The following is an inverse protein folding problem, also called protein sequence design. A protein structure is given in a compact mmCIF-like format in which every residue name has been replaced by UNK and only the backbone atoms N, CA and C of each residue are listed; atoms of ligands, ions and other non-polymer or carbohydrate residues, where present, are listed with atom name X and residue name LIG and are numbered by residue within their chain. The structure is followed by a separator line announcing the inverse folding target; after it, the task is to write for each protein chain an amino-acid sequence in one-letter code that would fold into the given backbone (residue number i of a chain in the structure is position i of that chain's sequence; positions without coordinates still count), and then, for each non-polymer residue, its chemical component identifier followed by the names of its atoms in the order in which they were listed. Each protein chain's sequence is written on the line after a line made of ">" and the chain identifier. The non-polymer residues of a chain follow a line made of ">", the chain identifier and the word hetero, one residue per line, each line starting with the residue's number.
data_IF_041622162162
#
_entry.id   IF_041622162162
#
_cell.length_a   1.000
_cell.length_b   1.000
_cell.length_c   1.000
_cell.angle_alpha   90.00
_cell.angle_beta   90.00
_cell.angle_gamma   90.00
#
_symmetry.space_group_name_H-M   'P 1'
#
loop_
_entity.id
_entity.type
_entity.pdbx_description
1 polymer ?
#
# COMPACT_ATOMS: atom_id res chain seq x y z
N UNK A 1 32.69 1.25 15.11
CA UNK A 1 31.30 1.04 14.08
C UNK A 1 30.32 0.15 14.76
N UNK A 2 29.35 0.47 15.42
CA UNK A 2 28.49 -0.41 16.31
C UNK A 2 27.87 -1.01 15.49
N UNK A 3 27.72 -2.16 16.08
CA UNK A 3 26.81 -3.33 15.06
C UNK A 3 25.22 -3.16 15.17
N UNK A 4 24.71 -1.37 15.99
CA UNK A 4 23.51 -1.03 16.36
C UNK A 4 23.34 -0.61 14.87
N UNK A 5 24.85 0.22 14.01
CA UNK A 5 24.10 1.34 12.80
C UNK A 5 24.08 0.68 11.55
N UNK A 6 24.28 -0.76 11.77
CA UNK A 6 24.07 -1.70 10.53
C UNK A 6 22.55 -2.74 10.68
N UNK A 7 22.59 -2.65 12.12
CA UNK A 7 21.04 -3.62 12.31
C UNK A 7 19.65 -2.94 11.28
N UNK A 8 19.64 -1.94 11.16
CA UNK A 8 18.29 -1.17 10.71
C UNK A 8 18.59 -1.45 9.00
N UNK A 9 19.92 -1.56 8.42
CA UNK A 9 19.73 -2.31 7.18
C UNK A 9 19.85 -3.49 6.93
N UNK A 10 20.29 -4.57 7.66
CA UNK A 10 20.43 -6.07 7.33
C UNK A 10 18.59 -6.03 7.72
N UNK A 11 18.04 -5.87 8.67
CA UNK A 11 16.56 -5.96 9.38
C UNK A 11 15.52 -5.18 7.83
N UNK A 12 16.19 -4.30 7.60
CA UNK A 12 15.39 -3.96 6.24
C UNK A 12 15.66 -4.61 4.79
N UNK A 13 16.66 -5.55 4.59
CA UNK A 13 17.15 -6.17 3.64
C UNK A 13 16.38 -7.37 3.84
N UNK A 14 16.01 -8.15 4.95
CA UNK A 14 15.90 -9.37 5.39
C UNK A 14 14.09 -9.11 5.51
N UNK A 15 13.85 -8.15 5.68
CA UNK A 15 12.26 -7.67 5.29
C UNK A 15 12.04 -7.76 3.95
N UNK A 16 13.08 -6.98 2.72
CA UNK A 16 12.42 -7.15 1.68
C UNK A 16 12.95 -8.51 0.97
N UNK A 17 13.23 -9.40 1.37
CA UNK A 17 14.21 -10.75 0.94
C UNK A 17 12.59 -11.48 1.06
N UNK A 18 12.38 -11.49 2.41
CA UNK A 18 11.35 -12.10 2.89
C UNK A 18 9.63 -11.88 2.19
N UNK A 19 9.81 -10.37 1.89
CA UNK A 19 8.54 -10.02 1.22
C UNK A 19 8.46 -10.42 -0.20
N UNK A 20 9.68 -10.18 -0.88
CA UNK A 20 9.43 -10.46 -2.32
C UNK A 20 9.29 -12.33 -2.24
N UNK A 21 10.11 -13.24 -1.16
CA UNK A 21 9.60 -14.61 -1.42
C UNK A 21 8.38 -14.66 -1.02
N UNK A 22 7.39 -14.35 -0.17
CA UNK A 22 5.92 -13.97 0.07
C UNK A 22 5.36 -14.01 -1.08
N UNK A 23 5.41 -13.06 -1.98
CA UNK A 23 4.97 -12.44 -3.27
C UNK A 23 4.94 -13.61 -4.43
N UNK A 24 6.43 -14.47 -4.52
CA UNK A 24 7.06 -15.12 -5.49
C UNK A 24 6.22 -16.21 -5.09
N UNK A 25 6.42 -16.30 -3.94
CA UNK A 25 5.02 -17.79 -3.53
C UNK A 25 3.97 -17.71 -3.92
N UNK A 26 3.14 -16.61 -3.69
CA UNK A 26 1.58 -16.32 -3.86
C UNK A 26 1.45 -16.32 -5.24
N UNK A 27 2.38 -15.28 -5.87
CA UNK A 27 1.84 -15.42 -7.42
C UNK A 27 1.94 -17.03 -8.13
N UNK A 28 2.70 -17.73 -8.31
CA UNK A 28 2.22 -18.73 -8.12
C UNK A 28 1.08 -19.53 -8.47
N UNK A 29 0.28 -19.02 -7.23
CA UNK A 29 -1.07 -19.80 -6.75
C UNK A 29 -2.32 -18.67 -7.64
N UNK A 30 -1.92 -17.78 -7.62
CA UNK A 30 -3.21 -16.85 -8.05
C UNK A 30 -3.36 -16.95 -9.52
N UNK A 31 -4.70 -16.87 -9.33
CA UNK A 31 -6.08 -17.25 -10.91
C UNK A 31 -5.37 -16.42 -12.17
N UNK A 32 -5.05 -17.29 -13.19
CA UNK A 32 -4.95 -16.50 -14.38
C UNK A 32 -5.17 -15.24 -14.75
N UNK A 33 -6.27 -14.91 -14.29
CA UNK A 33 -7.33 -13.87 -14.89
C UNK A 33 -8.81 -14.08 -13.93
N UNK A 34 -9.34 -12.42 -14.44
CA UNK A 34 -10.94 -12.70 -13.44
C UNK A 34 -11.70 -12.22 -14.64
N UNK A 35 -12.79 -12.65 -14.50
CA UNK A 35 -14.37 -12.76 -15.67
C UNK A 35 -14.14 -13.09 -16.55
N UNK A 36 -13.28 -14.04 -17.21
CA UNK A 36 -12.63 -14.55 -18.36
C UNK A 36 -11.41 -13.91 -19.15
N UNK A 37 -11.39 -12.36 -18.08
CA UNK A 37 -10.25 -11.25 -18.87
C UNK A 37 -8.99 -12.07 -18.12
N UNK A 38 -7.90 -12.16 -19.03
CA UNK A 38 -6.18 -12.70 -18.24
C UNK A 38 -6.21 -11.44 -17.83
N UNK A 39 -4.98 -12.00 -16.41
CA UNK A 39 -4.10 -10.96 -15.70
C UNK A 39 -3.64 -9.87 -16.29
N UNK A 40 -2.63 -10.25 -17.98
CA UNK A 40 -2.24 -9.63 -18.73
C UNK A 40 -3.27 -8.58 -18.83
N UNK A 41 -3.76 -8.42 -19.10
CA UNK A 41 -5.33 -7.83 -20.44
C UNK A 41 -5.37 -6.82 -19.00
N UNK A 42 -6.23 -7.52 -17.59
CA UNK A 42 -6.20 -6.74 -16.83
C UNK A 42 -5.72 -5.55 -16.19
N UNK A 43 -3.99 -6.02 -16.15
CA UNK A 43 -2.89 -4.95 -15.70
C UNK A 43 -3.01 -3.89 -16.68
N UNK A 44 -2.91 -3.96 -18.27
CA UNK A 44 -2.63 -2.92 -18.46
C UNK A 44 -3.83 -1.90 -18.89
N UNK A 45 -5.12 -2.76 -19.09
CA UNK A 45 -6.65 -1.85 -18.97
C UNK A 45 -5.95 -0.59 -17.53
N UNK A 46 -5.75 -1.56 -16.48
CA UNK A 46 -5.72 -0.36 -15.27
C UNK A 46 -4.28 -0.12 -14.93
N UNK A 47 -3.94 -0.21 -16.13
CA UNK A 47 -2.09 0.53 -15.56
C UNK A 47 -1.85 1.66 -15.31
N UNK A 48 -3.22 2.87 -15.58
CA UNK A 48 -2.58 4.02 -14.99
C UNK A 48 -3.05 4.27 -13.43
N UNK A 49 -4.43 3.27 -12.66
CA UNK A 49 -5.12 3.27 -11.59
C UNK A 49 -4.08 2.52 -10.50
N UNK A 50 -3.43 1.61 -11.43
CA UNK A 50 -2.54 0.64 -10.45
C UNK A 50 -0.72 1.63 -10.34
N UNK A 51 -0.22 2.09 -11.03
CA UNK A 51 0.53 3.31 -11.02
C UNK A 51 0.18 4.39 -10.17
N UNK A 52 -0.54 5.05 -10.79
CA UNK A 52 -1.22 6.28 -9.45
C UNK A 52 -1.65 6.02 -7.96
N UNK A 53 -1.80 4.59 -7.75
CA UNK A 53 -2.35 3.90 -6.82
C UNK A 53 -0.83 3.66 -5.60
N UNK A 54 0.06 3.02 -6.31
CA UNK A 54 1.31 3.25 -5.93
C UNK A 54 1.75 3.76 -5.57
N UNK A 55 2.22 4.97 -6.88
CA UNK A 55 2.59 6.76 -6.13
C UNK A 55 2.48 7.41 -5.03
N UNK A 56 0.70 6.94 -4.99
CA UNK A 56 0.01 7.57 -3.56
C UNK A 56 0.77 6.93 -2.18
N UNK A 57 0.86 5.44 -2.32
CA UNK A 57 1.19 5.03 -1.56
C UNK A 57 2.47 4.96 -0.63
N UNK A 58 3.38 5.44 -1.61
CA UNK A 58 4.58 5.94 -1.14
C UNK A 58 4.61 7.30 -0.60
N UNK A 59 4.20 8.22 -1.63
CA UNK A 59 3.42 9.46 -0.46
C UNK A 59 3.03 9.78 0.55
N UNK A 60 1.75 9.05 0.81
CA UNK A 60 1.52 8.93 2.28
C UNK A 60 2.99 8.03 3.07
N UNK A 61 2.85 7.04 2.97
CA UNK A 61 4.37 6.90 3.61
C UNK A 61 5.50 7.42 3.86
N UNK A 62 5.94 8.16 2.87
CA UNK A 62 7.13 9.33 3.63
C UNK A 62 6.38 10.33 3.80
N UNK A 63 4.89 11.07 3.78
CA UNK A 63 4.74 11.91 4.42
C UNK A 63 4.48 11.68 6.08
N UNK A 64 4.72 10.51 6.17
CA UNK A 64 4.47 10.11 7.30
C UNK A 64 5.57 10.22 8.04
N UNK A 65 7.11 10.03 7.29
CA UNK A 65 7.90 9.46 7.98
C UNK A 65 8.70 11.12 8.03
N UNK A 66 8.38 12.22 7.02
CA UNK A 66 8.31 13.67 6.86
C UNK A 66 7.80 14.38 7.94
N UNK A 67 7.28 14.07 8.75
CA UNK A 67 6.29 14.56 10.29
C UNK A 67 7.32 14.50 10.81
N UNK A 68 8.31 13.52 11.03
CA UNK A 68 9.03 13.66 12.11
C UNK A 68 9.84 14.60 12.57
N UNK A 69 10.57 14.96 11.30
CA UNK A 69 11.24 16.28 11.66
C UNK A 69 10.79 17.68 11.30
N UNK A 70 9.27 17.54 10.79
CA UNK A 70 8.52 18.74 10.01
C UNK A 70 7.82 18.54 11.21
N UNK A 71 7.34 18.31 11.91
CA UNK A 71 6.25 18.33 12.98
C UNK A 71 6.72 18.88 14.19
N UNK A 72 7.98 18.32 14.38
CA UNK A 72 8.79 18.31 15.35
C UNK A 72 8.49 17.03 16.49
N UNK A 73 7.75 16.01 16.15
CA UNK A 73 7.58 15.05 16.95
C UNK A 73 8.67 14.60 17.30
N UNK A 74 8.80 13.58 18.56
CA UNK A 74 10.37 13.17 19.43
C UNK A 74 10.15 11.43 18.29
N UNK A 75 11.27 10.57 18.39
CA UNK A 75 11.01 9.72 17.40
C UNK A 75 10.62 8.41 18.15
N UNK A 76 10.14 8.49 19.43
CA UNK A 76 9.09 7.29 20.03
C UNK A 76 7.66 7.93 19.86
N UNK A 77 7.68 9.17 19.16
CA UNK A 77 6.11 9.13 18.88
C UNK A 77 5.42 8.51 18.11
N UNK A 78 4.26 7.66 18.14
CA UNK A 78 3.35 6.53 17.63
C UNK A 78 2.72 7.44 16.22
N UNK A 79 2.09 8.88 16.57
CA UNK A 79 1.15 9.87 15.76
C UNK A 79 1.95 9.66 14.48
N UNK A 80 3.05 10.07 13.84
CA UNK A 80 2.89 10.30 12.47
C UNK A 80 3.37 8.85 11.85
N UNK A 81 3.49 7.63 12.56
CA UNK A 81 3.43 6.64 11.81
C UNK A 81 1.80 6.07 11.34
N UNK A 82 0.86 6.13 12.42
CA UNK A 82 -0.26 6.31 12.14
C UNK A 82 -0.98 7.27 11.04
N UNK A 83 -0.35 8.41 10.91
CA UNK A 83 -0.55 9.32 9.87
C UNK A 83 0.08 8.49 8.07
N UNK A 84 1.39 8.36 8.34
CA UNK A 84 1.66 7.79 7.54
C UNK A 84 0.82 6.62 6.51
N UNK A 85 0.78 5.67 7.76
CA UNK A 85 0.03 4.32 7.40
C UNK A 85 -1.27 4.32 6.86
N UNK A 86 -2.06 5.11 7.54
CA UNK A 86 -3.12 5.70 7.13
C UNK A 86 -3.18 6.25 5.86
N UNK A 87 -2.58 7.73 5.58
CA UNK A 87 -2.59 7.90 4.24
C UNK A 87 -2.30 6.81 3.27
N UNK A 88 -1.16 6.37 3.70
CA UNK A 88 -0.38 5.36 2.68
C UNK A 88 -1.18 4.22 2.01
N UNK A 89 -2.72 4.12 3.18
CA UNK A 89 -2.91 2.89 3.20
C UNK A 89 -4.49 3.51 2.28
N UNK A 90 -5.30 4.89 2.77
CA UNK A 90 -6.30 5.67 2.02
C UNK A 90 -6.18 6.09 0.65
N UNK A 91 -5.13 6.68 0.30
CA UNK A 91 -4.95 7.28 -0.87
C UNK A 91 -4.78 6.14 -2.47
N UNK A 92 -4.06 5.04 -2.07
CA UNK A 92 -4.09 4.22 -2.85
C UNK A 92 -5.81 3.69 -3.15
N UNK A 93 -6.26 3.32 -2.14
CA UNK A 93 -7.72 2.92 -2.72
C UNK A 93 -8.64 4.06 -3.21
N UNK A 94 -8.64 5.22 -2.68
CA UNK A 94 -9.16 6.52 -3.50
C UNK A 94 -8.30 6.43 -4.90
N UNK A 95 -7.48 6.35 -4.89
CA UNK A 95 -6.84 6.26 -6.37
C UNK A 95 -7.60 5.38 -7.42
N UNK A 96 -7.46 3.87 -7.13
CA UNK A 96 -8.16 2.92 -7.33
C UNK A 96 -9.93 3.20 -8.01
N UNK A 97 -10.63 4.16 -6.97
CA UNK A 97 -11.75 4.15 -6.98
C UNK A 97 -12.15 5.33 -7.66
N UNK A 98 -11.06 6.65 -7.40
CA UNK A 98 -11.61 7.63 -8.48
C UNK A 98 -11.01 7.14 -10.23
N UNK A 99 -10.01 6.92 -10.45
CA UNK A 99 -9.52 6.60 -11.84
C UNK A 99 -10.51 5.47 -12.33
N UNK A 100 -10.99 3.92 -11.61
CA UNK A 100 -11.76 3.85 -12.40
C UNK A 100 -13.09 3.92 -12.69
N UNK A 101 -13.44 4.83 -11.91
CA UNK A 101 -14.85 5.87 -12.10
C UNK A 101 -14.60 6.57 -13.67
N UNK A 102 -13.56 7.40 -13.40
CA UNK A 102 -13.34 8.79 -14.29
C UNK A 102 -13.01 7.81 -15.31
N UNK A 103 -12.86 6.53 -15.39
CA UNK A 103 -12.64 5.70 -16.74
C UNK A 103 -13.33 5.51 -17.07
N UNK A 104 -15.07 5.10 -16.57
CA UNK A 104 -16.30 4.87 -17.11
C UNK A 104 -15.92 3.02 -16.55
N UNK A 105 -14.93 2.65 -16.03
CA UNK A 105 -14.51 1.23 -15.33
C UNK A 105 -15.50 0.69 -14.46
N UNK A 106 -15.11 -0.65 -14.20
CA UNK A 106 -15.84 -1.07 -13.44
C UNK A 106 -14.55 -0.90 -11.91
N UNK A 107 -15.23 -0.60 -10.54
CA UNK A 107 -14.25 -0.56 -9.34
C UNK A 107 -13.98 -2.10 -9.10
N UNK A 108 -15.15 -2.88 -8.64
CA UNK A 108 -14.12 -4.37 -8.36
C UNK A 108 -13.43 -4.84 -9.53
N UNK A 109 -12.96 -4.53 -10.74
CA UNK A 109 -12.26 -5.03 -11.79
C UNK A 109 -10.63 -3.70 -11.38
N UNK A 110 -10.48 -2.97 -10.79
CA UNK A 110 -9.64 -2.40 -10.41
C UNK A 110 -8.93 -2.37 -9.34
N UNK A 111 -10.04 -3.13 -8.45
CA UNK A 111 -8.95 -3.65 -6.98
C UNK A 111 -8.46 -4.97 -7.49
N UNK A 112 -9.28 -5.87 -8.14
CA UNK A 112 -8.74 -7.39 -8.43
C UNK A 112 -6.98 -7.24 -9.71
N UNK A 113 -7.75 -5.95 -10.29
CA UNK A 113 -6.08 -6.02 -11.28
C UNK A 113 -5.00 -5.38 -10.04
N UNK A 114 -5.59 -4.61 -9.59
CA UNK A 114 -4.35 -4.16 -8.38
C UNK A 114 -3.86 -4.92 -7.19
N UNK A 115 -4.31 -5.97 -7.05
CA UNK A 115 -4.30 -7.22 -5.99
C UNK A 115 -3.20 -8.27 -6.83
N UNK A 116 -3.97 -8.54 -7.71
CA UNK A 116 -3.11 -9.37 -8.65
C UNK A 116 -1.69 -8.66 -9.57
N UNK A 117 -1.93 -7.08 -9.51
CA UNK A 117 -0.68 -6.83 -10.46
C UNK A 117 0.62 -6.25 -8.92
N UNK A 118 -0.17 -6.64 -7.30
CA UNK A 118 1.12 -6.82 -6.60
C UNK A 118 1.62 -8.06 -6.35
N UNK A 119 0.86 -8.78 -7.36
CA UNK A 119 0.96 -10.65 -6.95
C UNK A 119 0.66 -11.06 -5.89
N UNK A 120 -0.16 -10.97 -5.57
CA UNK A 120 -0.61 -11.51 -4.08
C UNK A 120 -2.11 -11.34 -3.51
N UNK A 121 -2.56 -12.26 -3.24
CA UNK A 121 -4.30 -12.41 -2.96
C UNK A 121 -4.85 -11.46 -2.78
N UNK A 122 -6.03 -10.85 -2.82
CA UNK A 122 -6.58 -9.90 -2.89
C UNK A 122 -6.99 -9.79 -1.28
N UNK A 123 -7.27 -10.87 -0.22
CA UNK A 123 -7.43 -10.55 1.22
C UNK A 123 -5.92 -10.08 1.46
N UNK A 124 -4.71 -11.05 0.85
CA UNK A 124 -3.62 -10.11 1.27
C UNK A 124 -2.96 -8.73 1.23
N UNK A 125 -3.80 -8.31 0.26
CA UNK A 125 -3.44 -6.93 -0.43
C UNK A 125 -4.21 -6.09 0.72
N UNK A 126 -5.78 -6.20 0.64
CA UNK A 126 -6.39 -5.33 1.30
C UNK A 126 -6.72 -5.34 3.11
N UNK A 127 -6.58 -6.79 3.72
CA UNK A 127 -6.41 -6.76 4.76
C UNK A 127 -5.10 -5.53 5.80
N UNK A 128 -4.28 -5.59 5.33
CA UNK A 128 -3.25 -4.17 5.82
C UNK A 128 -4.04 -2.87 5.36
N UNK A 129 -4.34 -2.77 3.99
CA UNK A 129 -4.55 -1.41 3.70
C UNK A 129 -5.92 -1.07 4.31
N UNK A 130 -7.26 -2.32 4.83
CA UNK A 130 -7.86 -1.99 5.97
C UNK A 130 -7.64 -1.18 6.88
N UNK A 131 -6.58 -2.35 8.00
CA UNK A 131 -6.24 -2.21 8.81
C UNK A 131 -5.79 -0.48 8.77
N UNK A 132 -4.71 0.01 7.95
CA UNK A 132 -4.33 1.15 7.77
C UNK A 132 -5.75 2.69 7.48
N UNK A 133 -6.73 2.05 7.25
CA UNK A 133 -7.92 2.41 6.98
C UNK A 133 -8.45 3.35 8.37
N UNK A 134 -8.64 2.29 9.57
CA UNK A 134 -8.97 2.13 10.62
C UNK A 134 -7.81 3.07 11.73
N UNK A 135 -6.36 2.31 11.17
CA UNK A 135 -5.58 3.87 11.36
C UNK A 135 -5.55 5.29 11.39
N UNK A 136 -6.09 5.57 10.42
CA UNK A 136 -6.14 6.43 9.75
C UNK A 136 -7.61 7.66 10.30
N UNK A 137 -8.72 7.02 10.36
CA UNK A 137 -9.63 6.84 11.37
C UNK A 137 -9.23 7.64 12.55
N UNK A 138 -8.36 7.13 13.39
CA UNK A 138 -7.93 7.34 14.63
C UNK A 138 -7.06 8.78 15.01
N UNK A 139 -6.29 8.55 13.90
CA UNK A 139 -5.08 9.81 13.48
C UNK A 139 -5.87 11.49 13.39
N UNK A 140 -6.89 11.14 12.27
CA UNK A 140 -8.11 12.03 12.43
C UNK A 140 -8.60 12.35 13.61
N UNK A 141 -9.27 11.50 14.14
CA UNK A 141 -10.29 11.58 15.43
C UNK A 141 -9.11 12.31 16.80
N UNK A 142 -7.88 12.09 16.97
CA UNK A 142 -6.93 12.46 18.17
C UNK A 142 -6.38 14.13 17.24
N UNK A 143 -6.97 14.38 16.49
CA UNK A 143 -6.95 15.71 15.75
C UNK A 143 -7.52 16.85 15.98
N UNK A 144 -9.28 16.14 16.39
CA UNK A 144 -10.15 16.90 16.50
C UNK A 144 -10.36 16.72 18.18
N UNK A 145 -10.03 16.30 19.07
CA UNK A 145 -9.60 16.54 20.30
C UNK A 145 -8.99 17.21 20.94
#
# INVERSE_FOLDING_TARGET
>A
MEFDSISPAISGVMGGMLATALVARWSRDLPGGYRGESRQRLAREHRVSIWTANALFFVGLFSGVALYPLGGFANTDWRPLLWGFGLASVLPLLAIAVVSLLSGRRLKEGFVAFALGQGSPVWVTYLPLGAGVVAFGFAVADLAS
#
